data_IF_193322787388
#
_entry.id   IF_193322787388
#
_cell.length_a   1.000
_cell.length_b   1.000
_cell.length_c   1.000
_cell.angle_alpha   90.00
_cell.angle_beta   90.00
_cell.angle_gamma   90.00
#
_symmetry.space_group_name_H-M   'P 1'
#
loop_
_entity.id
_entity.type
_entity.pdbx_description
1 polymer ?
#
# COMPACT_ATOMS: atom_id res chain seq x y z
N UNK A 1 13.17 9.95 3.43
CA UNK A 1 12.81 8.90 2.67
C UNK A 1 13.64 8.08 1.85
N UNK A 2 13.71 6.76 2.55
CA UNK A 2 14.35 5.24 2.04
C UNK A 2 13.29 4.90 1.50
N UNK A 3 13.65 4.32 0.29
CA UNK A 3 13.40 3.48 -0.68
C UNK A 3 14.03 2.45 -1.24
N UNK A 4 13.36 1.10 -1.39
CA UNK A 4 14.60 -0.42 -1.36
C UNK A 4 13.88 -1.26 -1.95
N UNK A 5 14.01 -1.12 -3.27
CA UNK A 5 14.03 -2.75 -4.33
C UNK A 5 14.87 -3.80 -4.04
N UNK A 6 14.17 -4.95 -3.73
CA UNK A 6 15.21 -6.38 -3.99
C UNK A 6 15.94 -6.43 -5.03
N UNK A 7 16.79 -7.14 -4.66
CA UNK A 7 18.74 -7.13 -3.87
C UNK A 7 19.71 -6.32 -4.61
N UNK A 8 19.69 -4.77 -5.17
CA UNK A 8 20.42 -4.10 -5.35
C UNK A 8 20.17 -2.74 -5.81
N UNK A 9 19.41 -2.22 -5.18
CA UNK A 9 19.54 -0.26 -4.79
C UNK A 9 18.81 0.08 -3.67
N UNK A 10 19.45 0.70 -3.40
CA UNK A 10 18.72 1.81 -2.13
C UNK A 10 19.71 3.03 -2.28
N UNK A 11 18.46 4.04 -3.17
CA UNK A 11 18.71 5.47 -2.87
C UNK A 11 18.50 5.90 -1.37
N UNK A 12 19.68 6.44 -0.57
CA UNK A 12 19.45 7.33 0.60
C UNK A 12 19.15 8.78 0.11
N UNK A 13 18.01 8.61 0.26
CA UNK A 13 17.61 10.45 -0.31
C UNK A 13 17.72 11.41 1.03
N UNK A 14 18.31 12.70 0.73
CA UNK A 14 18.47 13.43 1.87
C UNK A 14 17.31 14.57 1.92
N UNK A 15 17.24 15.65 3.08
CA UNK A 15 15.92 16.03 3.00
C UNK A 15 15.92 17.34 2.51
N UNK A 16 14.95 16.76 1.18
CA UNK A 16 14.41 17.75 0.73
C UNK A 16 12.92 17.87 0.33
N UNK A 17 12.34 18.74 0.44
CA UNK A 17 10.67 18.74 0.01
C UNK A 17 10.83 18.52 -1.33
N UNK A 18 10.21 17.79 -2.11
CA UNK A 18 9.78 17.55 -3.30
C UNK A 18 8.87 16.23 -3.86
N UNK A 19 8.87 16.21 -4.56
CA UNK A 19 7.59 15.17 -5.25
C UNK A 19 8.74 14.13 -6.14
N UNK A 20 8.51 13.30 -5.54
CA UNK A 20 9.12 11.96 -6.33
C UNK A 20 8.70 11.25 -7.09
N UNK A 21 9.18 11.14 -8.15
CA UNK A 21 8.75 9.99 -9.35
C UNK A 21 9.80 9.46 -9.64
N UNK A 22 8.89 7.76 -8.68
CA UNK A 22 10.15 6.45 -9.48
C UNK A 22 9.13 5.46 -10.21
N UNK A 23 10.21 4.94 -11.32
CA UNK A 23 9.80 4.35 -12.04
C UNK A 23 10.37 3.09 -11.50
N UNK A 24 9.27 1.88 -11.50
CA UNK A 24 10.00 0.75 -11.19
C UNK A 24 9.99 -0.52 -12.71
N UNK A 25 10.63 -0.69 -12.76
CA UNK A 25 10.93 -2.04 -14.11
C UNK A 25 9.99 -3.02 -13.92
N UNK A 26 8.64 -2.77 -15.28
CA UNK A 26 7.93 -3.64 -15.40
C UNK A 26 7.72 -4.97 -14.89
N UNK A 27 8.74 -5.48 -15.37
CA UNK A 27 9.30 -7.19 -15.67
C UNK A 27 9.92 -8.47 -14.31
N UNK A 28 10.14 -7.42 -13.32
CA UNK A 28 10.88 -8.10 -11.98
C UNK A 28 9.84 -7.62 -10.78
N UNK A 29 9.37 -9.42 -10.38
CA UNK A 29 9.02 -9.38 -9.24
C UNK A 29 9.83 -8.76 -7.82
N UNK A 30 9.45 -7.25 -7.61
CA UNK A 30 10.23 -6.43 -6.57
C UNK A 30 9.51 -6.69 -5.04
N UNK A 31 10.34 -6.67 -4.04
CA UNK A 31 9.84 -6.10 -2.78
C UNK A 31 9.97 -4.26 -2.54
N UNK A 32 9.34 -3.88 -2.22
CA UNK A 32 9.39 -2.20 -2.33
C UNK A 32 8.79 -2.04 -0.78
N UNK A 33 10.25 -1.55 -0.25
CA UNK A 33 10.04 -0.72 1.25
C UNK A 33 10.40 0.70 1.14
N UNK A 34 9.54 1.02 1.79
CA UNK A 34 9.25 2.50 1.79
C UNK A 34 9.49 2.62 3.76
N UNK A 35 10.80 3.69 3.56
CA UNK A 35 10.50 4.41 5.19
C UNK A 35 10.69 5.99 5.25
N UNK A 36 9.76 6.47 5.51
CA UNK A 36 9.43 7.98 5.76
C UNK A 36 9.22 8.25 7.03
N UNK A 37 9.88 9.76 7.94
CA UNK A 37 9.42 10.86 8.90
C UNK A 37 7.89 11.05 8.86
N UNK A 38 8.24 12.50 8.49
CA UNK A 38 7.24 13.21 8.14
C UNK A 38 7.17 13.63 6.59
N UNK A 39 6.31 13.51 5.98
CA UNK A 39 5.94 13.59 4.57
C UNK A 39 5.08 13.23 4.06
N UNK A 40 4.78 14.41 2.75
CA UNK A 40 4.09 13.45 1.73
C UNK A 40 4.43 13.14 0.52
N UNK A 41 3.57 11.80 0.67
CA UNK A 41 4.24 11.24 -1.15
C UNK A 41 3.28 10.69 -1.64
N UNK A 42 3.50 10.22 -2.75
CA UNK A 42 2.47 9.53 -3.48
C UNK A 42 3.32 8.45 -4.51
N UNK A 43 2.52 7.24 -4.73
CA UNK A 43 3.82 6.21 -5.16
C UNK A 43 2.34 5.24 -6.25
N UNK A 44 2.79 5.16 -7.65
CA UNK A 44 2.20 4.64 -8.60
C UNK A 44 2.76 3.28 -8.65
N UNK A 45 2.17 1.97 -8.70
CA UNK A 45 2.56 0.88 -9.34
C UNK A 45 1.31 0.27 -10.08
N UNK A 46 0.84 0.75 -10.41
CA UNK A 46 -0.91 0.57 -10.94
C UNK A 46 0.12 -0.93 -12.44
N UNK A 47 1.03 -0.26 -13.49
CA UNK A 47 2.03 -0.73 -14.18
C UNK A 47 2.85 -1.80 -13.86
N UNK A 48 3.14 -2.05 -12.66
CA UNK A 48 4.34 -2.93 -11.84
C UNK A 48 3.98 -4.41 -11.65
N UNK A 49 5.06 -5.02 -11.51
CA UNK A 49 5.08 -6.16 -10.98
C UNK A 49 5.81 -6.73 -9.31
N UNK A 50 4.88 -5.90 -8.78
CA UNK A 50 5.68 -6.09 -7.09
C UNK A 50 4.84 -6.85 -6.31
N UNK A 51 5.62 -7.33 -5.58
CA UNK A 51 4.73 -8.45 -4.91
C UNK A 51 4.72 -8.34 -3.94
N UNK A 52 5.37 -7.46 -3.04
CA UNK A 52 5.19 -6.83 -1.41
C UNK A 52 5.57 -5.06 -1.64
N UNK A 53 4.70 -4.50 -0.59
CA UNK A 53 4.84 -3.23 -0.48
C UNK A 53 5.08 -2.91 1.03
N UNK A 54 6.04 -2.40 1.72
CA UNK A 54 6.00 -2.46 3.13
C UNK A 54 6.31 -0.72 2.91
N UNK A 55 5.38 -0.03 3.83
CA UNK A 55 5.24 1.01 4.44
C UNK A 55 5.22 1.13 5.85
N UNK A 56 6.71 2.34 5.88
CA UNK A 56 6.76 2.68 7.66
C UNK A 56 6.52 3.81 7.55
N UNK A 57 6.04 4.57 8.12
CA UNK A 57 6.13 6.12 8.38
C UNK A 57 5.81 6.42 10.17
N UNK A 58 6.05 7.60 9.92
CA UNK A 58 6.04 8.01 11.31
C UNK A 58 4.28 9.66 11.42
N UNK A 59 4.33 10.70 10.73
CA UNK A 59 3.57 11.57 10.57
C UNK A 59 3.72 11.76 9.01
N UNK A 60 2.78 10.61 8.13
CA UNK A 60 2.59 11.09 6.79
C UNK A 60 1.54 11.51 6.28
N UNK A 61 1.49 11.97 5.36
CA UNK A 61 0.11 11.17 3.92
C UNK A 61 0.63 10.45 3.21
N UNK A 62 -0.13 9.54 2.30
CA UNK A 62 0.64 8.83 1.05
C UNK A 62 -0.34 8.33 0.64
N UNK A 63 -0.21 8.59 -0.59
CA UNK A 63 -0.92 8.36 -1.83
C UNK A 63 -0.77 7.28 -2.33
N UNK A 64 -1.06 5.78 -2.58
CA UNK A 64 -0.61 4.96 -3.11
C UNK A 64 -1.61 4.10 -4.04
N UNK A 65 -1.11 3.55 -5.49
CA UNK A 65 -2.01 3.28 -6.43
C UNK A 65 -1.38 1.66 -6.43
N UNK A 66 -1.88 0.35 -6.20
CA UNK A 66 -1.48 -1.06 -6.30
C UNK A 66 -1.37 -1.40 -7.39
N UNK A 67 -0.60 -2.46 -7.78
CA UNK A 67 -0.54 -3.00 -8.80
C UNK A 67 -1.55 -3.42 -9.44
N UNK A 68 -2.23 -3.75 -10.66
CA UNK A 68 -3.40 -4.17 -11.10
C UNK A 68 -3.23 -5.30 -11.75
N UNK A 69 -2.05 -6.07 -11.54
CA UNK A 69 -1.78 -7.51 -12.37
C UNK A 69 -1.23 -8.18 -11.10
N UNK A 70 -0.87 -9.68 -11.03
CA UNK A 70 -0.68 -10.61 -9.99
C UNK A 70 -0.80 -10.41 -8.53
N UNK A 71 -0.24 -11.32 -7.81
CA UNK A 71 -0.68 -11.14 -6.34
C UNK A 71 0.45 -10.42 -5.55
N UNK A 72 -0.16 -9.36 -4.57
CA UNK A 72 0.46 -8.49 -3.87
C UNK A 72 0.63 -8.44 -2.52
N UNK A 73 1.04 -8.00 -1.74
CA UNK A 73 1.22 -7.71 -0.19
C UNK A 73 1.21 -6.44 0.59
N UNK A 74 0.41 -5.85 0.71
CA UNK A 74 0.47 -4.58 1.59
C UNK A 74 0.82 -4.45 2.75
N UNK A 75 1.76 -4.03 3.19
CA UNK A 75 2.13 -3.87 4.64
C UNK A 75 2.03 -2.98 5.11
N UNK A 76 1.53 -1.96 6.09
CA UNK A 76 1.02 -0.18 6.51
C UNK A 76 1.63 -0.17 7.97
N UNK A 77 2.84 -0.20 8.24
CA UNK A 77 3.09 0.43 9.89
C UNK A 77 2.85 1.85 9.82
N UNK A 78 2.30 2.62 10.81
CA UNK A 78 1.95 4.13 10.96
C UNK A 78 1.95 4.66 11.77
N UNK A 79 2.78 5.81 12.67
CA UNK A 79 2.38 6.50 13.88
C UNK A 79 1.19 7.23 13.76
N UNK A 80 1.00 8.58 13.21
CA UNK A 80 -0.08 9.19 12.99
C UNK A 80 0.04 9.86 11.25
N UNK A 81 -1.13 8.88 10.60
CA UNK A 81 -0.80 9.25 9.12
C UNK A 81 -2.24 9.02 8.19
N UNK A 82 -2.50 9.37 7.32
CA UNK A 82 -3.52 9.26 6.61
C UNK A 82 -3.03 8.59 5.11
N UNK A 83 -3.63 7.49 5.18
CA UNK A 83 -3.22 6.50 3.81
C UNK A 83 -4.57 6.50 2.54
N UNK A 84 -4.62 6.80 1.57
CA UNK A 84 -5.09 6.45 0.47
C UNK A 84 -4.71 5.61 -0.06
N UNK A 85 -5.31 4.35 0.15
CA UNK A 85 -4.77 2.87 -1.53
C UNK A 85 -6.37 2.85 -2.27
N UNK A 86 -5.59 2.90 -3.42
CA UNK A 86 -6.11 2.74 -4.37
C UNK A 86 -5.80 1.53 -5.08
N UNK A 87 -7.10 0.69 -5.67
CA UNK A 87 -7.13 -0.58 -5.80
C UNK A 87 -7.55 -0.89 -7.06
N UNK A 88 -6.86 -0.55 -7.95
CA UNK A 88 -7.52 -1.31 -9.85
C UNK A 88 -8.37 -1.76 -9.54
N UNK A 89 -9.66 -1.37 -11.11
CA UNK A 89 -10.74 -2.09 -11.07
C UNK A 89 -10.28 -3.76 -11.97
N UNK A 90 -10.75 -4.56 -11.62
CA UNK A 90 -10.10 -5.95 -12.15
C UNK A 90 -9.57 -6.43 -10.78
N UNK A 91 -8.74 -5.48 -9.54
CA UNK A 91 -8.09 -6.33 -8.93
C UNK A 91 -9.02 -7.36 -7.59
N UNK A 92 -8.80 -7.98 -7.24
CA UNK A 92 -9.37 -8.40 -5.81
C UNK A 92 -8.96 -8.14 -4.64
N UNK A 93 -9.37 -7.28 -3.59
CA UNK A 93 -8.71 -7.03 -2.17
C UNK A 93 -9.38 -8.00 -1.35
N UNK A 94 -8.33 -8.07 -0.17
CA UNK A 94 -8.51 -8.57 1.25
C UNK A 94 -8.07 -7.67 2.45
N UNK A 95 -8.55 -7.38 3.25
CA UNK A 95 -8.34 -5.98 4.03
C UNK A 95 -8.61 -6.47 5.24
N UNK A 96 -7.55 -6.81 6.28
CA UNK A 96 -7.32 -7.26 7.42
C UNK A 96 -8.31 -6.24 8.56
N UNK A 97 -8.45 -6.42 9.63
CA UNK A 97 -9.15 -5.82 10.79
C UNK A 97 -7.87 -4.97 11.38
N UNK A 98 -7.76 -3.28 11.49
CA UNK A 98 -6.36 -2.66 11.74
C UNK A 98 -6.45 -3.22 13.67
N UNK A 99 -5.21 -2.85 13.92
CA UNK A 99 -4.74 -3.02 15.19
C UNK A 99 -4.66 -1.15 15.31
N UNK A 100 -5.16 -0.75 16.38
CA UNK A 100 -4.99 0.87 17.15
C UNK A 100 -6.20 1.69 16.25
N UNK A 101 -6.34 2.86 16.46
CA UNK A 101 -7.11 3.80 16.16
C UNK A 101 -7.12 4.45 14.92
N UNK A 102 -7.75 3.72 14.25
CA UNK A 102 -7.65 3.78 12.58
C UNK A 102 -9.17 3.69 12.31
N UNK A 103 -9.55 5.21 11.47
CA UNK A 103 -10.31 5.38 10.70
C UNK A 103 -10.68 4.76 9.62
N UNK A 104 -11.01 3.65 9.53
CA UNK A 104 -11.19 2.46 8.30
C UNK A 104 -12.17 2.83 7.37
N UNK A 105 -12.04 3.48 6.15
CA UNK A 105 -13.01 3.97 5.37
C UNK A 105 -12.75 3.09 3.95
N UNK A 106 -13.65 2.30 3.57
CA UNK A 106 -13.35 1.32 2.51
C UNK A 106 -14.75 0.76 1.70
N UNK A 107 -14.48 0.93 0.59
CA UNK A 107 -15.43 1.07 -0.41
C UNK A 107 -16.39 -0.39 -0.84
N UNK A 108 -17.45 -0.65 0.42
CA UNK A 108 -17.86 -1.53 0.93
C UNK A 108 -18.90 -2.33 -0.33
N UNK A 109 -18.71 -1.34 -1.60
CA UNK A 109 -19.74 -1.97 -3.07
C UNK A 109 -18.69 -3.73 -3.60
N UNK A 110 -17.20 -2.59 -3.06
CA UNK A 110 -16.19 -3.39 -4.14
C UNK A 110 -15.92 -4.41 -3.20
N UNK A 111 -15.68 -4.33 -1.81
CA UNK A 111 -15.15 -4.93 -0.81
C UNK A 111 -16.35 -5.17 0.29
N UNK A 112 -16.92 -5.93 0.23
CA UNK A 112 -17.79 -6.13 1.34
C UNK A 112 -17.17 -6.59 2.76
N UNK A 113 -17.97 -6.36 3.81
CA UNK A 113 -17.33 -6.90 5.18
C UNK A 113 -17.20 -8.33 5.09
N UNK A 114 -16.34 -8.56 6.19
CA UNK A 114 -15.92 -10.22 5.89
C UNK A 114 -15.69 -10.62 7.76
N UNK A 115 -15.63 -11.69 8.04
CA UNK A 115 -15.18 -12.25 9.70
C UNK A 115 -13.86 -11.29 9.84
N UNK A 116 -12.90 -11.27 9.22
CA UNK A 116 -11.37 -10.74 9.30
C UNK A 116 -11.22 -9.40 8.81
N UNK A 117 -12.17 -8.86 8.41
CA UNK A 117 -11.88 -7.10 7.63
C UNK A 117 -12.94 -7.24 6.71
N UNK A 118 -12.52 -6.60 5.35
CA UNK A 118 -12.95 -6.70 4.40
C UNK A 118 -12.52 -7.35 3.18
N UNK A 119 -13.25 -7.55 2.46
CA UNK A 119 -12.85 -9.20 1.31
C UNK A 119 -13.69 -8.92 -0.24
N UNK A 120 -12.92 -8.97 -1.29
CA UNK A 120 -13.54 -8.97 -2.62
C UNK A 120 -14.00 -10.33 -2.74
N UNK A 121 -15.49 -10.72 -3.12
CA UNK A 121 -16.19 -11.74 -3.42
C UNK A 121 -15.49 -12.95 -3.91
N UNK A 122 -14.40 -12.23 -4.76
CA UNK A 122 -13.64 -13.47 -6.03
C UNK A 122 -12.41 -13.85 -5.58
N UNK A 123 -11.88 -12.90 -3.96
CA UNK A 123 -10.67 -12.97 -3.25
C UNK A 123 -9.88 -14.18 -3.83
N UNK A 124 -10.58 -15.33 -3.30
CA UNK A 124 -10.04 -16.75 -3.46
C UNK A 124 -10.05 -17.23 -4.46
N UNK A 125 -10.43 -16.56 -5.17
CA UNK A 125 -10.45 -17.29 -7.07
C UNK A 125 -9.51 -16.02 -8.20
N UNK A 126 -9.36 -14.88 -7.37
CA UNK A 126 -8.92 -14.34 -8.39
C UNK A 126 -7.52 -14.55 -8.69
N UNK A 127 -6.99 -14.02 -10.00
CA UNK A 127 -5.39 -14.30 -10.27
C UNK A 127 -4.59 -12.90 -9.52
N UNK A 128 -5.79 -11.90 -10.00
CA UNK A 128 -5.01 -10.44 -9.86
C UNK A 128 -5.56 -10.15 -8.24
N UNK A 129 -4.91 -9.95 -7.13
CA UNK A 129 -5.14 -9.57 -6.04
C UNK A 129 -4.13 -8.83 -4.91
N UNK A 130 -5.12 -8.38 -4.18
CA UNK A 130 -4.22 -7.50 -3.35
C UNK A 130 -4.42 -8.09 -1.78
N UNK A 131 -3.86 -8.33 -0.73
CA UNK A 131 -3.65 -8.70 0.37
C UNK A 131 -3.21 -7.41 1.97
N UNK A 132 -3.73 -6.73 2.50
CA UNK A 132 -3.78 -5.30 3.05
C UNK A 132 -3.71 -5.78 4.57
N UNK A 133 -2.69 -5.71 5.05
CA UNK A 133 -2.77 -5.78 7.00
C UNK A 133 -2.07 -3.97 7.20
N UNK A 134 -3.08 -3.72 8.18
CA UNK A 134 -2.42 -2.10 8.84
C UNK A 134 -2.75 -2.43 10.13
N UNK A 135 -1.08 -1.51 10.47
CA UNK A 135 -0.98 -1.72 11.44
C UNK A 135 -0.62 -0.30 12.18
N UNK A 136 -1.60 0.54 12.54
CA UNK A 136 -1.02 2.00 12.87
C UNK A 136 -1.80 2.67 13.75
N UNK A 137 -1.18 3.77 14.55
CA UNK A 137 -1.22 3.68 15.85
C UNK A 137 -2.23 4.90 15.77
N UNK A 138 -2.94 6.02 15.28
CA UNK A 138 -3.55 6.69 15.13
C UNK A 138 -3.80 7.19 13.17
N UNK A 139 -4.63 7.17 12.93
CA UNK A 139 -4.76 8.08 11.41
C UNK A 139 -6.61 7.81 11.32
N UNK A 140 -6.10 7.95 9.55
CA UNK A 140 -7.47 7.45 8.78
C UNK A 140 -6.58 6.49 7.63
N UNK A 141 -7.41 5.69 6.88
CA UNK A 141 -7.34 5.01 6.09
C UNK A 141 -8.23 4.76 4.90
N UNK A 142 -7.90 5.24 4.09
CA UNK A 142 -9.22 5.55 2.47
C UNK A 142 -8.95 4.12 1.80
N UNK A 143 -9.80 3.62 1.12
CA UNK A 143 -9.27 2.40 0.50
C UNK A 143 -10.50 2.13 -0.56
N UNK A 144 -10.04 2.81 -1.49
CA UNK A 144 -11.09 2.60 -2.54
C UNK A 144 -10.92 1.33 -4.35
#
# INVERSE_FOLDING_TARGET
>A
VKVSTGPSFIPVLGPNEGLWHYQVTKDVLATLTIEAGASTFEVDLKDTLVSRVELKVGASTVNLTMPARGSSVLDIEGGAATFSVHIPEGTAARIDRTEGFVALNVDTNRFPESDKGYQSPDFDTATDRVSIAIKAGVGTVNIK
#
